data_IF_248822189155
#
_entry.id   IF_248822189155
#
_cell.length_a   1.000
_cell.length_b   1.000
_cell.length_c   1.000
_cell.angle_alpha   90.00
_cell.angle_beta   90.00
_cell.angle_gamma   90.00
#
_symmetry.space_group_name_H-M   'P 1'
#
loop_
_entity.id
_entity.type
_entity.pdbx_description
1 polymer ?
#
# COMPACT_ATOMS: atom_id res chain seq x y z
N UNK A 1 30.52 -4.93 -47.32
CA UNK A 1 29.65 -6.00 -47.13
C UNK A 1 28.55 -5.91 -45.96
N UNK A 2 27.41 -5.60 -45.87
CA UNK A 2 26.75 -5.51 -44.72
C UNK A 2 26.78 -5.19 -43.31
N UNK A 3 26.18 -3.57 -43.34
CA UNK A 3 26.15 -3.49 -41.74
C UNK A 3 24.73 -4.38 -40.99
N UNK A 4 24.62 -4.78 -40.41
CA UNK A 4 23.21 -4.69 -39.43
C UNK A 4 23.29 -5.17 -38.00
N UNK A 5 23.07 -3.59 -37.45
CA UNK A 5 22.50 -3.77 -36.46
C UNK A 5 21.28 -3.62 -36.11
N UNK A 6 21.00 -4.90 -35.54
CA UNK A 6 18.96 -4.89 -34.68
C UNK A 6 19.44 -4.71 -33.12
N UNK A 7 19.29 -3.34 -33.00
CA UNK A 7 19.16 -3.19 -31.45
C UNK A 7 16.70 -3.08 -32.18
N UNK A 8 16.62 -3.86 -30.94
CA UNK A 8 15.35 -4.42 -30.73
C UNK A 8 14.75 -3.50 -29.69
N UNK A 9 14.36 -2.12 -30.05
CA UNK A 9 13.81 -1.57 -28.57
C UNK A 9 12.77 -2.24 -28.53
N UNK A 10 12.36 -2.46 -27.40
CA UNK A 10 10.96 -3.05 -26.73
C UNK A 10 10.68 -1.80 -26.09
N UNK A 11 9.39 -1.51 -26.89
CA UNK A 11 8.49 -0.24 -26.60
C UNK A 11 7.45 -1.11 -25.55
N UNK A 12 8.15 -0.85 -24.23
CA UNK A 12 6.65 -1.68 -22.95
C UNK A 12 5.25 -0.45 -22.94
N UNK A 13 4.73 -1.35 -23.62
CA UNK A 13 3.31 -0.41 -23.69
C UNK A 13 2.87 0.44 -22.09
N UNK A 14 2.84 1.57 -21.95
CA UNK A 14 2.31 1.70 -20.58
C UNK A 14 0.94 1.71 -20.50
N UNK A 15 0.27 0.85 -19.80
CA UNK A 15 -1.12 0.63 -19.33
C UNK A 15 -1.38 1.41 -18.80
N UNK A 16 -2.32 2.00 -18.88
CA UNK A 16 -3.16 3.59 -18.35
C UNK A 16 -3.45 2.90 -17.03
N UNK A 17 -2.96 4.11 -15.95
CA UNK A 17 -3.27 3.77 -14.06
C UNK A 17 -4.76 3.87 -14.44
N UNK A 18 -5.83 2.80 -14.54
CA UNK A 18 -6.96 2.95 -14.40
C UNK A 18 -7.55 2.78 -12.75
N UNK A 19 -8.64 3.61 -12.15
CA UNK A 19 -8.92 3.36 -11.13
C UNK A 19 -10.90 2.80 -11.52
N UNK A 20 -10.90 1.70 -10.97
CA UNK A 20 -12.38 1.03 -11.57
C UNK A 20 -13.08 0.77 -10.13
N UNK A 21 -13.67 1.69 -9.67
CA UNK A 21 -14.13 1.94 -8.06
C UNK A 21 -15.10 0.26 -8.49
N UNK A 22 -15.26 -0.04 -7.08
CA UNK A 22 -15.95 -1.38 -6.49
C UNK A 22 -15.69 -2.75 -7.25
N UNK A 23 -14.28 -2.64 -8.41
CA UNK A 23 -13.95 -3.67 -8.36
C UNK A 23 -12.61 -3.86 -7.25
N UNK A 24 -12.29 -5.91 -7.36
CA UNK A 24 -11.48 -5.94 -6.41
C UNK A 24 -9.73 -5.64 -6.93
N UNK A 25 -9.52 -5.18 -5.69
CA UNK A 25 -7.93 -4.47 -6.26
C UNK A 25 -6.91 -5.56 -5.65
N UNK A 26 -5.91 -6.04 -6.48
CA UNK A 26 -4.89 -6.75 -5.95
C UNK A 26 -3.84 -5.98 -6.42
N UNK A 27 -2.88 -6.44 -4.88
CA UNK A 27 -1.53 -5.72 -5.07
C UNK A 27 -0.68 -6.45 -6.35
N UNK A 28 0.54 -6.06 -5.84
CA UNK A 28 1.85 -6.20 -6.72
C UNK A 28 2.07 -7.86 -6.78
N UNK A 29 1.80 -8.92 -6.08
CA UNK A 29 2.12 -9.86 -5.47
C UNK A 29 0.93 -10.75 -5.80
N UNK A 30 0.13 -10.67 -6.61
CA UNK A 30 -1.73 -10.66 -6.62
C UNK A 30 -2.36 -11.36 -5.63
N UNK A 31 -2.25 -10.44 -4.49
CA UNK A 31 -3.09 -10.30 -3.40
C UNK A 31 -4.20 -9.32 -3.19
N UNK A 32 -5.03 -9.64 -2.90
CA UNK A 32 -6.39 -9.06 -2.96
C UNK A 32 -6.36 -7.93 -2.00
N UNK A 33 -6.18 -6.45 -1.73
CA UNK A 33 -5.79 -5.23 -1.08
C UNK A 33 -6.67 -4.82 0.32
N UNK A 34 -5.97 -5.14 1.63
CA UNK A 34 -6.46 -5.13 2.70
C UNK A 34 -6.07 -3.51 3.62
N UNK A 35 -6.73 -2.83 2.62
CA UNK A 35 -6.58 -1.08 3.54
C UNK A 35 -7.73 -0.57 3.84
N UNK A 36 -8.63 -1.63 4.42
CA UNK A 36 -10.11 -0.84 4.75
C UNK A 36 -9.64 0.75 5.54
N UNK A 37 -10.91 2.13 5.55
CA UNK A 37 -10.86 3.12 6.28
C UNK A 37 -9.64 3.88 5.79
N UNK A 38 -9.19 3.60 4.61
CA UNK A 38 -8.23 4.44 4.50
C UNK A 38 -7.52 5.53 4.67
N UNK A 39 -6.09 5.75 4.97
CA UNK A 39 -5.44 7.00 4.96
C UNK A 39 -4.48 6.84 4.40
N UNK A 40 -4.31 8.27 3.68
CA UNK A 40 -3.16 8.27 2.71
C UNK A 40 -1.96 9.34 3.03
N UNK A 41 -1.08 8.80 2.93
CA UNK A 41 0.52 9.86 3.10
C UNK A 41 1.42 9.75 2.02
N UNK A 42 1.66 11.08 1.36
CA UNK A 42 3.23 11.36 0.54
C UNK A 42 4.42 11.29 1.16
N UNK A 43 5.45 10.84 0.73
CA UNK A 43 6.67 11.19 1.26
C UNK A 43 7.76 11.00 -0.43
N UNK A 44 8.04 12.46 -0.74
CA UNK A 44 8.72 12.46 -2.25
C UNK A 44 7.90 12.09 -3.12
N UNK A 45 8.23 11.18 -4.55
CA UNK A 45 7.23 10.61 -5.18
C UNK A 45 6.64 9.45 -4.77
N UNK A 46 6.73 8.98 -3.23
CA UNK A 46 5.63 7.51 -2.94
C UNK A 46 4.60 8.27 -2.13
N UNK A 47 3.42 7.44 -2.69
CA UNK A 47 2.21 7.36 -1.99
C UNK A 47 2.08 6.16 -0.85
N UNK A 48 1.97 6.51 0.35
CA UNK A 48 1.88 5.16 0.94
C UNK A 48 -0.06 5.36 1.17
N UNK A 49 -0.33 4.21 1.25
CA UNK A 49 -1.75 3.44 1.64
C UNK A 49 -1.85 2.80 3.27
N UNK A 50 -2.51 3.56 4.05
CA UNK A 50 -2.48 2.71 5.51
C UNK A 50 -3.74 2.26 5.71
N UNK A 51 -3.90 1.32 6.03
CA UNK A 51 -5.63 0.76 6.17
C UNK A 51 -6.11 -0.82 7.06
N UNK A 52 -7.17 -1.05 7.56
CA UNK A 52 -7.31 -2.12 8.17
C UNK A 52 -7.04 -3.60 7.71
N UNK A 53 -6.67 -4.48 7.89
CA UNK A 53 -6.18 -5.76 7.65
C UNK A 53 -7.78 -6.70 7.89
N UNK A 54 -8.33 -6.76 6.69
CA UNK A 54 -9.47 -7.46 6.96
C UNK A 54 -9.90 -8.81 6.43
N UNK A 55 -8.57 -9.59 6.03
CA UNK A 55 -8.85 -10.33 5.48
C UNK A 55 -9.60 -11.54 6.25
N UNK A 56 -9.37 -12.30 7.34
CA UNK A 56 -10.15 -12.91 8.42
C UNK A 56 -11.74 -12.26 8.66
N UNK A 57 -12.17 -11.35 7.92
CA UNK A 57 -13.65 -11.46 7.67
C UNK A 57 -14.22 -11.01 9.19
N UNK A 58 -13.43 -10.03 9.72
CA UNK A 58 -13.74 -9.49 11.38
C UNK A 58 -13.37 -8.60 11.32
N UNK A 59 -14.56 -7.48 12.36
CA UNK A 59 -14.01 -6.40 13.19
C UNK A 59 -13.35 -6.30 14.08
N UNK A 60 -13.01 -6.78 14.27
CA UNK A 60 -11.27 -7.24 15.35
C UNK A 60 -10.12 -7.04 14.62
N UNK A 61 -8.95 -6.37 15.16
CA UNK A 61 -8.21 -5.65 14.95
C UNK A 61 -6.97 -7.13 14.38
N UNK A 62 -6.63 -7.07 13.36
CA UNK A 62 -5.70 -7.91 12.73
C UNK A 62 -4.34 -7.23 12.51
N UNK A 63 -4.16 -5.93 11.40
CA UNK A 63 -2.95 -5.09 11.34
C UNK A 63 -3.53 -3.97 11.07
N UNK A 64 -2.46 -2.61 11.29
CA UNK A 64 -2.51 -1.76 10.17
C UNK A 64 -1.64 -2.12 9.07
N UNK A 65 -2.37 -2.39 7.78
CA UNK A 65 -1.60 -2.35 6.74
C UNK A 65 -0.61 -1.36 5.93
N UNK A 66 0.27 -1.43 5.41
CA UNK A 66 0.64 -0.42 4.54
C UNK A 66 1.00 -0.88 2.98
N UNK A 67 0.86 0.08 2.08
CA UNK A 67 0.71 -0.12 0.59
C UNK A 67 1.71 1.09 0.12
N UNK A 68 2.52 0.62 -0.78
CA UNK A 68 3.14 1.99 -1.31
C UNK A 68 2.84 1.74 -3.24
N UNK A 69 2.82 3.21 -3.61
CA UNK A 69 2.60 3.52 -5.16
C UNK A 69 3.33 4.41 -5.48
N UNK A 70 3.58 4.46 -6.84
CA UNK A 70 4.28 6.08 -7.40
C UNK A 70 2.98 6.88 -8.25
N UNK A 71 2.26 6.01 -8.53
CA UNK A 71 0.78 5.79 -9.70
C UNK A 71 -0.67 6.17 -8.74
N UNK A 72 -0.82 5.81 -7.74
CA UNK A 72 -2.61 5.48 -6.65
C UNK A 72 -2.77 4.18 -7.49
N UNK A 73 -2.67 3.58 -8.35
CA UNK A 73 -3.40 2.30 -8.92
C UNK A 73 -2.18 0.72 -8.61
N UNK A 74 -1.05 0.71 -8.89
CA UNK A 74 0.07 -0.31 -8.68
C UNK A 74 0.42 -0.32 -7.48
N UNK A 75 -0.33 -0.98 -6.38
CA UNK A 75 0.20 -1.09 -5.35
C UNK A 75 1.46 -2.08 -4.69
N UNK A 76 1.99 -1.90 -4.07
CA UNK A 76 2.72 -2.85 -3.16
C UNK A 76 2.70 -3.18 -1.98
N UNK A 77 2.24 -4.03 -1.19
CA UNK A 77 2.73 -4.58 0.06
C UNK A 77 3.82 -4.08 0.82
N UNK A 78 3.60 -3.54 2.20
CA UNK A 78 5.16 -3.74 2.97
C UNK A 78 4.61 -4.68 4.15
N UNK A 79 5.74 -4.59 4.85
CA UNK A 79 5.53 -4.77 6.49
C UNK A 79 4.27 -4.02 7.27
N UNK A 80 3.23 -4.45 7.75
CA UNK A 80 2.69 -4.06 8.61
C UNK A 80 2.72 -2.35 9.32
N UNK A 81 2.56 -1.18 9.18
CA UNK A 81 3.20 -0.36 10.14
C UNK A 81 2.20 -0.53 11.75
N UNK A 82 1.76 -1.27 11.76
CA UNK A 82 0.74 -1.59 13.37
C UNK A 82 0.25 -2.91 13.29
N UNK A 83 1.33 -3.75 14.36
CA UNK A 83 0.40 -5.10 14.80
C UNK A 83 -0.37 -5.15 16.22
N UNK A 84 -0.94 -6.42 16.20
CA UNK A 84 -1.55 -6.34 17.91
C UNK A 84 -0.96 -7.00 19.01
N UNK A 85 -0.64 -6.22 20.10
CA UNK A 85 0.26 -6.26 21.20
C UNK A 85 -0.95 -7.23 22.11
N UNK A 86 -0.77 -8.22 22.79
CA UNK A 86 -1.55 -8.96 23.95
C UNK A 86 -1.61 -8.32 24.97
N UNK A 87 -2.83 -7.92 25.86
CA UNK A 87 -2.83 -7.76 26.90
C UNK A 87 -3.00 -6.25 26.94
N UNK A 88 -3.21 -5.59 25.80
CA UNK A 88 -3.45 -4.19 25.52
C UNK A 88 -4.71 -3.53 24.79
N UNK A 89 -5.21 -2.24 24.80
CA UNK A 89 -6.00 -2.15 23.80
C UNK A 89 -6.03 -2.08 22.76
N UNK A 90 -5.04 -2.63 21.58
CA UNK A 90 -4.77 -2.86 20.55
C UNK A 90 -4.68 -4.48 20.39
N UNK A 91 -5.11 -5.35 21.09
CA UNK A 91 -5.36 -6.80 21.13
C UNK A 91 -5.72 -7.03 19.94
N UNK A 92 -5.80 -8.60 19.15
CA UNK A 92 -6.62 -9.13 18.29
C UNK A 92 -8.10 -8.93 19.08
N UNK A 93 -8.70 -8.73 20.26
CA UNK A 93 -9.61 -8.71 20.51
C UNK A 93 -10.57 -7.38 20.98
N UNK A 94 -9.78 -6.46 20.40
CA UNK A 94 -10.38 -4.69 20.24
C UNK A 94 -10.12 -4.48 18.83
N UNK A 95 -11.03 -3.55 18.85
CA UNK A 95 -11.29 -2.88 17.20
C UNK A 95 -10.28 -1.68 17.00
N UNK A 96 -9.16 -1.24 16.15
CA UNK A 96 -8.64 -0.41 15.20
C UNK A 96 -9.23 0.12 14.41
N UNK A 97 -9.72 0.69 14.15
CA UNK A 97 -10.53 1.55 12.73
C UNK A 97 -10.01 2.92 12.49
N UNK A 98 -9.41 3.26 10.58
CA UNK A 98 -9.77 4.56 10.18
C UNK A 98 -8.03 4.70 10.35
N UNK A 99 -7.20 4.36 10.20
CA UNK A 99 -6.01 5.17 10.85
C UNK A 99 -5.48 6.02 10.15
N UNK A 100 -4.84 7.18 10.33
CA UNK A 100 -4.11 8.67 10.07
C UNK A 100 -3.05 8.64 10.11
N UNK A 101 -1.80 8.67 9.37
CA UNK A 101 -0.39 8.63 9.37
C UNK A 101 0.37 10.43 8.79
N UNK A 102 0.95 11.16 9.63
CA UNK A 102 1.02 12.68 9.86
C UNK A 102 2.47 12.87 9.66
N UNK A 103 3.27 12.68 9.00
CA UNK A 103 4.59 13.79 8.93
C UNK A 103 4.81 14.88 10.01
N UNK A 104 5.79 14.99 11.08
CA UNK A 104 6.08 15.59 11.90
C UNK A 104 7.50 16.37 12.01
N UNK A 105 7.72 17.18 11.09
CA UNK A 105 9.32 17.65 10.55
C UNK A 105 9.71 18.48 12.08
N UNK A 106 9.16 18.46 13.13
CA UNK A 106 9.91 19.25 14.03
C UNK A 106 10.66 17.68 14.85
N UNK A 107 10.34 16.61 14.80
CA UNK A 107 10.35 15.54 15.50
C UNK A 107 12.11 14.58 14.26
N UNK A 108 11.51 14.41 13.37
CA UNK A 108 12.44 13.91 12.40
C UNK A 108 13.60 14.33 12.26
N UNK A 109 14.30 13.68 13.16
CA UNK A 109 16.09 14.05 12.93
C UNK A 109 16.41 13.69 11.08
N UNK A 110 16.59 14.84 11.00
CA UNK A 110 17.37 14.94 9.43
C UNK A 110 17.55 14.05 8.60
N UNK A 111 17.14 13.71 7.45
CA UNK A 111 17.70 13.03 6.35
C UNK A 111 19.36 13.39 5.77
#
# INVERSE_FOLDING_TARGET
>A
MIWFLTLLAILGAAQAAVIVPGATWTDTSGNIIQAHGGGFLKVGSTFYWFGEDKAHNSALFSAVSCYTSSDLVSWTRQNDALSPISGTMISTSNIVERPKVLFNSKASIGE
#
